data_IF_583888897889
#
_entry.id   IF_583888897889
#
_cell.length_a   1.000
_cell.length_b   1.000
_cell.length_c   1.000
_cell.angle_alpha   90.00
_cell.angle_beta   90.00
_cell.angle_gamma   90.00
#
_symmetry.space_group_name_H-M   'P 1'
#
loop_
_entity.id
_entity.type
_entity.pdbx_description
1 polymer ?
#
# COMPACT_ATOMS: atom_id res chain seq x y z
N UNK A 1 19.18 -46.68 -29.49
CA UNK A 1 18.94 -45.40 -29.57
C UNK A 1 17.92 -45.84 -28.16
N UNK A 2 18.54 -45.38 -27.12
CA UNK A 2 17.77 -45.54 -25.87
C UNK A 2 16.89 -44.28 -25.62
N UNK A 3 15.25 -44.40 -26.01
CA UNK A 3 14.09 -43.49 -25.59
C UNK A 3 14.17 -42.71 -24.19
N UNK A 4 14.66 -43.39 -23.42
CA UNK A 4 14.96 -42.51 -21.87
C UNK A 4 15.97 -41.80 -21.97
N UNK A 5 16.88 -41.70 -22.74
CA UNK A 5 18.43 -40.58 -22.66
C UNK A 5 17.87 -39.33 -23.85
N UNK A 6 16.81 -39.67 -24.32
CA UNK A 6 15.94 -38.91 -25.85
C UNK A 6 14.90 -37.89 -24.77
N UNK A 7 14.57 -38.44 -23.77
CA UNK A 7 13.37 -37.73 -22.87
C UNK A 7 13.95 -36.99 -22.00
N UNK A 8 15.06 -37.24 -21.22
CA UNK A 8 15.98 -36.78 -20.54
C UNK A 8 16.43 -35.38 -21.06
N UNK A 9 17.19 -35.47 -22.12
CA UNK A 9 17.87 -34.32 -22.94
C UNK A 9 16.23 -33.53 -23.15
N UNK A 10 15.05 -33.62 -23.66
CA UNK A 10 14.28 -33.02 -24.08
C UNK A 10 13.99 -31.98 -22.50
N UNK A 11 13.59 -33.08 -21.35
CA UNK A 11 13.39 -32.59 -20.18
C UNK A 11 14.24 -31.31 -19.74
N UNK A 12 15.48 -31.60 -19.49
CA UNK A 12 16.75 -30.56 -19.47
C UNK A 12 16.70 -29.24 -20.10
N UNK A 13 16.08 -29.08 -21.57
CA UNK A 13 16.05 -28.33 -22.57
C UNK A 13 15.12 -27.30 -22.22
N UNK A 14 13.55 -28.03 -22.41
CA UNK A 14 12.79 -27.23 -21.46
C UNK A 14 13.23 -26.44 -20.36
N UNK A 15 13.32 -27.01 -19.45
CA UNK A 15 13.81 -25.92 -17.84
C UNK A 15 14.97 -25.09 -18.52
N UNK A 16 15.70 -25.50 -18.89
CA UNK A 16 16.57 -24.07 -19.59
C UNK A 16 15.87 -23.27 -20.18
N UNK A 17 14.86 -23.36 -20.90
CA UNK A 17 14.39 -22.26 -21.79
C UNK A 17 13.38 -21.39 -20.92
N UNK A 18 12.54 -22.52 -19.79
CA UNK A 18 11.75 -21.96 -19.29
C UNK A 18 12.58 -20.66 -18.13
N UNK A 19 13.95 -20.95 -17.59
CA UNK A 19 14.69 -20.16 -17.05
C UNK A 19 15.09 -18.76 -17.78
N UNK A 20 15.16 -19.07 -19.42
CA UNK A 20 15.31 -17.91 -19.74
C UNK A 20 14.06 -17.16 -19.89
N UNK A 21 13.49 -17.28 -19.83
CA UNK A 21 12.07 -16.89 -20.22
C UNK A 21 11.67 -16.08 -19.20
N UNK A 22 11.63 -16.40 -17.90
CA UNK A 22 11.91 -16.08 -16.30
C UNK A 22 12.76 -14.88 -16.16
N UNK A 23 13.65 -15.05 -16.71
CA UNK A 23 15.07 -14.61 -16.28
C UNK A 23 15.07 -13.29 -17.13
N UNK A 24 14.32 -13.32 -18.15
CA UNK A 24 14.24 -12.20 -19.34
C UNK A 24 12.73 -10.98 -19.25
N UNK A 25 11.95 -11.81 -18.58
CA UNK A 25 10.88 -11.17 -18.12
C UNK A 25 11.20 -10.43 -16.72
N UNK A 26 11.82 -11.09 -16.15
CA UNK A 26 12.14 -10.10 -14.76
C UNK A 26 12.80 -8.81 -15.15
N UNK A 27 14.16 -8.84 -15.53
CA UNK A 27 14.98 -7.89 -16.68
C UNK A 27 14.06 -6.66 -16.85
N UNK A 28 13.03 -7.03 -18.27
CA UNK A 28 12.16 -6.13 -18.47
C UNK A 28 11.21 -5.55 -17.70
N UNK A 29 10.52 -6.22 -16.70
CA UNK A 29 10.33 -5.24 -15.53
C UNK A 29 11.01 -4.26 -14.62
N UNK A 30 12.16 -5.13 -14.25
CA UNK A 30 13.03 -4.16 -13.60
C UNK A 30 13.16 -2.86 -13.94
N UNK A 31 13.75 -2.96 -15.87
CA UNK A 31 14.18 -1.76 -16.85
C UNK A 31 12.15 -0.72 -16.89
N UNK A 32 11.63 -1.54 -16.95
CA UNK A 32 10.26 -0.92 -17.20
C UNK A 32 9.99 -0.12 -15.85
N UNK A 33 10.46 -0.73 -14.62
CA UNK A 33 10.03 0.24 -13.50
C UNK A 33 10.93 0.97 -13.31
N UNK A 34 11.93 1.21 -13.30
CA UNK A 34 12.96 1.96 -13.88
C UNK A 34 13.07 3.04 -14.45
N UNK A 35 12.46 3.01 -15.51
CA UNK A 35 11.51 3.87 -16.91
C UNK A 35 10.27 4.67 -16.31
N UNK A 36 9.30 4.66 -15.58
CA UNK A 36 8.40 4.50 -15.51
C UNK A 36 8.89 5.41 -13.87
N UNK A 37 9.77 4.93 -13.22
CA UNK A 37 9.54 6.02 -12.04
C UNK A 37 10.71 6.82 -12.05
N UNK A 38 11.81 6.87 -13.37
CA UNK A 38 12.40 8.58 -13.90
C UNK A 38 11.19 9.03 -14.98
N UNK A 39 10.54 9.01 -15.31
CA UNK A 39 9.43 9.55 -15.91
C UNK A 39 8.29 9.93 -15.15
N UNK A 40 7.96 9.02 -14.04
CA UNK A 40 6.29 9.94 -13.43
C UNK A 40 6.85 9.79 -12.03
N UNK A 41 7.92 9.45 -11.38
CA UNK A 41 8.78 9.33 -10.22
C UNK A 41 7.71 8.63 -9.10
N UNK A 42 7.57 8.94 -8.32
CA UNK A 42 6.88 7.85 -6.77
C UNK A 42 5.95 7.19 -7.42
N UNK A 43 4.90 6.96 -8.90
CA UNK A 43 3.81 6.29 -9.09
C UNK A 43 3.70 5.10 -8.63
N UNK A 44 4.07 3.56 -8.80
CA UNK A 44 4.02 2.64 -8.02
C UNK A 44 4.00 2.40 -6.53
N UNK A 45 4.71 3.76 -5.95
CA UNK A 45 4.14 3.44 -4.19
C UNK A 45 2.99 3.82 -3.98
N UNK A 46 2.67 5.51 -4.81
CA UNK A 46 1.22 5.81 -4.97
C UNK A 46 0.12 5.29 -5.14
N UNK A 47 -0.05 4.51 -6.07
CA UNK A 47 -1.10 3.89 -7.18
C UNK A 47 -1.21 2.62 -7.14
N UNK A 48 -0.19 1.87 -7.27
CA UNK A 48 0.15 0.58 -7.67
C UNK A 48 0.45 -0.47 -6.42
N UNK A 49 1.00 -0.26 -5.43
CA UNK A 49 1.45 -1.03 -4.62
C UNK A 49 0.29 -1.72 -3.19
N UNK A 50 0.49 -2.97 -3.29
CA UNK A 50 -0.33 -3.41 -2.15
C UNK A 50 -0.97 -2.47 -0.98
N UNK A 51 0.15 -2.51 -0.18
CA UNK A 51 0.67 -1.45 1.14
C UNK A 51 -0.60 -0.37 0.95
N UNK A 52 0.00 0.24 -0.19
CA UNK A 52 -1.17 2.18 -0.45
C UNK A 52 -2.62 1.51 -1.07
N UNK A 53 -2.59 0.89 -1.57
CA UNK A 53 -4.30 0.02 -1.87
C UNK A 53 -5.06 -0.36 -0.66
N UNK A 54 -4.36 -1.41 0.02
CA UNK A 54 -4.86 -1.23 1.17
C UNK A 54 -5.47 -0.58 2.25
N UNK A 55 -4.20 0.45 2.46
CA UNK A 55 -4.54 1.98 3.61
C UNK A 55 -5.50 2.86 2.61
N UNK A 56 -5.80 3.07 1.77
CA UNK A 56 -6.35 3.60 0.75
C UNK A 56 -7.79 2.91 1.26
N UNK A 57 -8.16 1.71 0.65
CA UNK A 57 -9.45 1.13 1.11
C UNK A 57 -10.33 0.86 3.04
N UNK A 58 -8.92 1.08 3.58
CA UNK A 58 -9.36 0.93 5.06
C UNK A 58 -9.63 2.60 5.03
N UNK A 59 -8.77 3.42 4.86
CA UNK A 59 -9.45 5.24 4.69
C UNK A 59 -10.80 5.39 4.33
N UNK A 60 -10.79 4.87 3.09
CA UNK A 60 -12.65 5.14 2.50
C UNK A 60 -13.36 4.59 3.92
N UNK A 61 -13.05 3.42 3.99
CA UNK A 61 -13.87 2.71 5.64
C UNK A 61 -14.05 3.50 6.17
N UNK A 62 -12.97 4.39 6.90
CA UNK A 62 -12.87 5.15 8.13
C UNK A 62 -13.39 6.16 7.56
N UNK A 63 -13.34 7.00 6.39
CA UNK A 63 -14.27 8.25 6.19
C UNK A 63 -16.04 8.03 6.35
N UNK A 64 -15.92 6.76 5.62
CA UNK A 64 -17.65 6.23 5.61
C UNK A 64 -18.40 6.05 7.27
N UNK A 65 -17.39 5.78 8.24
CA UNK A 65 -17.92 5.20 9.43
C UNK A 65 -18.07 6.19 10.29
N UNK A 66 -16.44 6.72 10.18
CA UNK A 66 -16.62 7.92 11.48
C UNK A 66 -16.70 9.60 10.82
N UNK A 67 -16.26 9.34 9.32
CA UNK A 67 -16.83 10.91 8.64
C UNK A 67 -15.05 11.52 8.46
N UNK A 68 -15.30 12.44 8.04
CA UNK A 68 -13.81 13.22 7.62
C UNK A 68 -12.95 13.55 8.69
N UNK A 69 -12.10 13.88 8.45
CA UNK A 69 -10.87 14.51 9.89
C UNK A 69 -11.28 15.46 10.74
N UNK A 70 -12.26 16.40 10.47
CA UNK A 70 -12.44 17.17 11.76
C UNK A 70 -13.62 16.45 12.70
N UNK A 71 -14.36 15.50 11.84
CA UNK A 71 -15.21 14.54 12.56
C UNK A 71 -14.52 14.19 13.51
N UNK A 72 -13.49 13.05 13.02
CA UNK A 72 -12.82 11.90 13.62
C UNK A 72 -11.85 12.91 14.70
N UNK A 73 -11.22 13.94 14.92
CA UNK A 73 -10.87 14.70 15.67
C UNK A 73 -11.87 15.09 16.86
N UNK A 74 -13.07 15.37 16.29
CA UNK A 74 -14.05 15.74 17.54
C UNK A 74 -14.35 14.38 18.22
N UNK A 75 -14.56 13.14 17.77
CA UNK A 75 -14.71 12.20 17.85
C UNK A 75 -13.93 11.44 19.13
N UNK A 76 -12.93 11.64 18.75
CA UNK A 76 -11.36 10.98 19.77
C UNK A 76 -11.27 11.72 20.55
N UNK A 77 -11.73 13.15 20.47
CA UNK A 77 -11.82 14.17 21.87
C UNK A 77 -12.91 14.11 22.80
N UNK A 78 -14.21 13.55 22.31
CA UNK A 78 -15.32 13.14 22.75
C UNK A 78 -15.00 12.00 24.52
N UNK A 79 -15.73 12.39 25.17
CA UNK A 79 -15.80 11.33 25.82
C UNK A 79 -16.16 10.21 25.81
N UNK A 80 -16.60 9.17 26.62
CA UNK A 80 -17.02 7.45 26.15
C UNK A 80 -18.35 7.54 26.13
N UNK A 81 -18.57 7.13 25.05
CA UNK A 81 -19.99 7.27 24.45
C UNK A 81 -20.38 6.21 23.94
N UNK A 82 -21.65 5.58 23.96
CA UNK A 82 -22.20 4.16 23.15
C UNK A 82 -21.81 4.44 21.78
N UNK A 83 -22.08 5.62 21.46
CA UNK A 83 -22.18 5.80 19.75
C UNK A 83 -20.72 6.39 19.16
N UNK A 84 -19.57 6.60 20.38
CA UNK A 84 -18.24 6.58 19.82
C UNK A 84 -17.63 4.82 19.51
N UNK A 85 -18.28 4.03 20.72
CA UNK A 85 -17.80 2.59 20.97
C UNK A 85 -18.58 1.81 19.35
N UNK A 86 -19.60 1.92 19.23
CA UNK A 86 -20.60 1.73 17.78
C UNK A 86 -19.59 1.79 16.30
N UNK A 87 -19.35 3.33 16.57
CA UNK A 87 -18.63 3.27 15.37
C UNK A 87 -16.90 2.97 15.44
N UNK A 88 -16.59 2.85 16.13
CA UNK A 88 -15.42 1.94 16.12
C UNK A 88 -15.06 0.61 16.29
N UNK A 89 -15.78 -0.04 16.54
CA UNK A 89 -16.74 -1.34 16.27
C UNK A 89 -16.88 -1.86 14.98
N UNK A 90 -17.53 -1.25 14.42
CA UNK A 90 -18.26 -1.33 13.33
C UNK A 90 -16.92 -1.04 12.18
N UNK A 91 -16.34 -0.17 12.30
CA UNK A 91 -14.84 0.18 11.53
C UNK A 91 -14.22 -0.82 11.51
N UNK A 92 -13.91 -1.61 12.54
CA UNK A 92 -12.98 -2.51 12.85
C UNK A 92 -13.01 -3.59 12.43
N UNK A 93 -14.71 -4.20 12.38
CA UNK A 93 -15.37 -5.53 11.55
C UNK A 93 -15.31 -5.00 10.17
N UNK A 94 -15.42 -4.03 9.96
CA UNK A 94 -15.25 -3.95 8.38
C UNK A 94 -14.27 -3.68 8.04
N UNK A 95 -12.73 -3.43 8.83
CA UNK A 95 -11.36 -3.54 8.37
C UNK A 95 -11.19 -5.39 8.21
N UNK A 96 -11.55 -6.47 9.56
CA UNK A 96 -11.36 -7.48 9.50
C UNK A 96 -12.19 -7.81 8.58
N UNK A 97 -13.54 -8.01 7.85
CA UNK A 97 -13.97 -8.63 6.82
C UNK A 97 -13.13 -8.37 5.55
N UNK A 98 -12.62 -7.10 5.19
CA UNK A 98 -12.18 -6.76 3.80
C UNK A 98 -10.99 -7.50 4.34
N UNK A 99 -10.09 -7.41 5.40
CA UNK A 99 -8.24 -8.34 5.54
C UNK A 99 -8.96 -9.73 5.50
N UNK A 100 -9.99 -10.02 5.34
CA UNK A 100 -10.39 -11.91 5.48
C UNK A 100 -10.34 -11.62 3.60
N UNK A 101 -11.22 -11.16 3.17
CA UNK A 101 -11.75 -11.15 2.13
C UNK A 101 -11.02 -11.00 0.50
N UNK A 102 -9.67 -10.31 1.29
CA UNK A 102 -8.43 -9.74 0.49
C UNK A 102 -7.22 -10.57 0.75
N UNK A 103 -6.42 -10.63 1.94
CA UNK A 103 -5.72 -11.23 2.32
C UNK A 103 -5.65 -12.72 2.76
N UNK A 104 -7.00 -13.04 2.99
CA UNK A 104 -7.03 -14.03 3.95
C UNK A 104 -7.67 -15.53 2.36
N UNK A 105 -7.80 -14.50 1.23
CA UNK A 105 -8.18 -15.12 -0.26
C UNK A 105 -7.13 -15.54 -0.50
N UNK A 106 -5.62 -14.94 -0.52
CA UNK A 106 -4.79 -15.64 -1.04
C UNK A 106 -4.34 -17.08 -1.25
N UNK A 107 -4.50 -17.77 -0.27
CA UNK A 107 -4.41 -19.21 0.07
C UNK A 107 -5.13 -20.09 -1.08
N UNK A 108 -6.16 -19.31 -1.74
CA UNK A 108 -6.89 -19.84 -2.97
C UNK A 108 -6.66 -19.62 -4.37
N UNK A 109 -5.05 -19.15 -4.53
CA UNK A 109 -4.11 -19.41 -4.99
C UNK A 109 -3.32 -20.70 -5.05
N UNK A 110 -3.28 -20.74 -4.53
CA UNK A 110 -1.66 -22.14 -4.27
C UNK A 110 -3.44 -23.77 -3.54
N UNK A 111 -4.30 -23.45 -3.53
CA UNK A 111 -5.33 -24.88 -3.36
C UNK A 111 -6.37 -24.44 -4.21
N UNK A 112 -7.24 -25.72 -4.63
CA UNK A 112 -8.58 -25.59 -4.73
C UNK A 112 -9.08 -25.25 -4.53
N UNK A 113 -9.89 -23.74 -4.76
CA UNK A 113 -10.78 -22.69 -4.26
C UNK A 113 -12.01 -23.37 -3.89
N UNK A 114 -13.03 -23.97 -4.63
CA UNK A 114 -14.59 -24.60 -3.96
C UNK A 114 -14.25 -25.91 -3.16
N UNK A 115 -13.24 -26.43 -3.28
CA UNK A 115 -13.17 -27.31 -1.89
C UNK A 115 -12.49 -26.89 -0.89
N UNK A 116 -11.72 -26.52 -0.99
CA UNK A 116 -10.83 -25.34 0.51
C UNK A 116 -12.03 -24.32 0.84
N UNK A 117 -12.80 -23.79 0.25
CA UNK A 117 -13.97 -22.97 0.69
C UNK A 117 -14.98 -23.85 1.34
N UNK A 118 -15.14 -24.58 1.03
CA UNK A 118 -16.14 -25.71 1.56
C UNK A 118 -15.67 -26.10 2.94
N UNK A 119 -14.21 -26.87 3.00
CA UNK A 119 -13.91 -27.11 3.86
C UNK A 119 -13.49 -26.29 5.31
N UNK A 120 -12.88 -24.79 4.31
CA UNK A 120 -13.09 -23.81 5.88
C UNK A 120 -14.58 -23.51 6.39
N UNK A 121 -15.57 -23.72 5.85
CA UNK A 121 -16.81 -23.16 6.21
C UNK A 121 -17.12 -24.46 6.98
N UNK A 122 -17.34 -25.84 6.69
CA UNK A 122 -17.87 -27.08 7.12
C UNK A 122 -16.46 -27.42 8.30
N UNK A 123 -15.53 -26.33 8.61
CA UNK A 123 -14.84 -27.20 9.53
C UNK A 123 -13.80 -28.11 9.38
N UNK A 124 -13.49 -28.71 8.50
CA UNK A 124 -12.63 -29.86 7.56
C UNK A 124 -11.55 -29.17 7.29
N UNK A 125 -11.32 -28.52 7.08
CA UNK A 125 -10.23 -27.68 6.72
C UNK A 125 -8.84 -28.38 7.74
N UNK A 126 -7.54 -28.21 6.54
CA UNK A 126 -6.44 -28.66 7.55
C UNK A 126 -5.94 -27.63 8.71
N UNK A 127 -5.06 -28.01 9.41
CA UNK A 127 -4.93 -26.83 10.46
C UNK A 127 -4.22 -25.71 9.72
N UNK A 128 -3.06 -26.24 9.00
CA UNK A 128 -2.29 -25.19 8.23
C UNK A 128 -3.24 -24.06 7.17
N UNK A 129 -4.10 -24.87 6.81
CA UNK A 129 -4.83 -23.48 5.86
C UNK A 129 -5.42 -22.55 7.10
N UNK A 130 -6.36 -22.87 8.38
CA UNK A 130 -6.61 -21.83 8.76
C UNK A 130 -5.68 -20.99 9.34
N UNK A 131 -4.57 -21.95 9.94
CA UNK A 131 -3.34 -20.99 10.40
C UNK A 131 -2.39 -19.94 9.04
N UNK A 132 -2.71 -20.38 8.20
CA UNK A 132 -2.48 -19.69 6.86
C UNK A 132 -2.95 -18.05 6.94
N UNK A 133 -4.55 -18.56 6.81
CA UNK A 133 -5.47 -17.50 6.84
C UNK A 133 -5.90 -16.59 7.72
N UNK A 134 -5.36 -16.89 8.85
CA UNK A 134 -5.57 -16.40 10.17
C UNK A 134 -4.41 -15.24 9.86
N UNK A 135 -2.85 -15.37 9.75
CA UNK A 135 -1.80 -15.28 9.49
C UNK A 135 -2.17 -14.08 8.40
N UNK A 136 -2.23 -14.25 7.35
CA UNK A 136 -2.22 -13.80 6.52
C UNK A 136 -3.59 -12.30 6.41
N UNK A 137 -4.83 -12.82 6.74
CA UNK A 137 -5.91 -11.84 7.74
C UNK A 137 -4.81 -10.91 8.81
N UNK A 138 -4.45 -11.38 9.61
CA UNK A 138 -3.89 -10.37 10.65
C UNK A 138 -2.35 -9.71 10.28
N UNK A 139 -1.75 -9.88 9.19
CA UNK A 139 -1.04 -9.11 8.89
C UNK A 139 -1.69 -7.99 7.37
N UNK A 140 -2.40 -8.39 6.75
CA UNK A 140 -3.07 -7.35 6.05
C UNK A 140 -3.73 -6.13 6.71
N UNK A 141 -4.56 -6.50 8.19
CA UNK A 141 -5.08 -5.88 9.23
C UNK A 141 -4.10 -5.01 9.80
N UNK A 142 -3.17 -5.09 10.07
CA UNK A 142 -2.36 -4.98 11.21
C UNK A 142 -1.47 -3.60 10.29
N UNK A 143 -0.88 -4.67 8.95
CA UNK A 143 -0.34 -3.32 8.08
C UNK A 143 -1.14 -2.42 7.02
N UNK A 144 -2.15 -3.01 7.21
CA UNK A 144 -3.15 -1.87 6.48
C UNK A 144 -3.86 -0.70 6.95
N UNK A 145 -4.20 -1.59 8.26
CA UNK A 145 -4.99 -0.42 9.08
C UNK A 145 -4.52 0.01 10.36
N UNK A 146 -3.07 -0.53 10.79
CA UNK A 146 -3.06 -0.18 12.40
C UNK A 146 -1.06 0.77 11.64
N UNK A 147 -0.37 -0.09 11.09
CA UNK A 147 0.69 0.14 10.93
C UNK A 147 0.77 0.66 9.68
N UNK A 148 0.22 1.48 8.82
CA UNK A 148 0.13 2.37 7.51
C UNK A 148 1.24 2.53 7.01
N UNK A 149 2.02 3.46 8.07
CA UNK A 149 2.82 4.60 7.68
C UNK A 149 4.43 3.88 7.72
N UNK A 150 4.53 3.16 8.86
CA UNK A 150 5.27 2.39 9.39
C UNK A 150 5.98 1.26 8.78
N UNK A 151 5.15 0.56 7.99
CA UNK A 151 5.45 -0.40 6.99
C UNK A 151 6.46 0.28 5.86
N UNK A 152 5.65 1.24 5.00
CA UNK A 152 6.88 2.02 4.02
C UNK A 152 7.76 2.72 4.72
N UNK A 153 7.97 2.93 5.82
CA UNK A 153 9.15 4.47 6.37
C UNK A 153 10.10 3.10 7.12
N UNK A 154 10.07 1.96 7.84
CA UNK A 154 10.89 0.89 8.60
C UNK A 154 11.23 0.05 7.86
N UNK A 155 9.85 -1.07 7.21
CA UNK A 155 9.89 -2.46 6.51
C UNK A 155 10.70 -2.26 5.56
N UNK A 156 10.20 -1.68 4.46
CA UNK A 156 10.02 -1.69 3.16
C UNK A 156 10.94 -1.17 2.69
N UNK A 157 12.14 -1.79 2.12
CA UNK A 157 13.40 -0.82 1.53
C UNK A 157 13.45 0.13 0.14
N UNK A 158 12.00 -0.73 -0.56
CA UNK A 158 11.51 0.27 -1.80
C UNK A 158 11.67 1.81 -1.88
N UNK A 159 11.30 2.41 -0.88
CA UNK A 159 10.63 4.08 -1.21
C UNK A 159 12.14 4.44 -1.37
N UNK A 160 13.59 3.75 -0.59
CA UNK A 160 14.79 4.36 -0.79
C UNK A 160 15.69 3.75 -2.14
N UNK A 161 14.98 2.68 -2.73
CA UNK A 161 15.72 1.80 -4.00
C UNK A 161 14.76 3.25 -5.10
N UNK A 162 14.04 3.54 -5.02
CA UNK A 162 12.80 4.19 -5.91
C UNK A 162 13.66 5.39 -5.85
N UNK A 163 13.67 6.36 -4.90
CA UNK A 163 14.24 7.57 -4.40
C UNK A 163 16.43 7.11 -5.10
N UNK A 164 16.56 6.57 -5.13
CA UNK A 164 18.04 6.68 -6.32
C UNK A 164 17.31 6.11 -7.83
N UNK A 165 16.19 6.35 -8.09
CA UNK A 165 15.93 5.84 -9.36
C UNK A 165 15.34 7.18 -10.17
N UNK A 166 14.94 8.29 -9.52
CA UNK A 166 14.95 9.37 -9.67
C UNK A 166 15.90 10.57 -10.37
N UNK A 167 15.60 11.01 -11.42
CA UNK A 167 16.39 11.83 -12.37
C UNK A 167 15.77 13.48 -11.52
N UNK A 168 16.71 14.38 -12.57
CA UNK A 168 16.46 15.96 -12.08
C UNK A 168 14.79 16.02 -12.92
N UNK A 169 14.67 15.37 -14.26
CA UNK A 169 13.44 15.42 -15.12
C UNK A 169 12.05 14.79 -14.49
N UNK A 170 12.29 14.06 -13.25
CA UNK A 170 11.36 13.20 -12.86
C UNK A 170 10.25 14.31 -12.32
N UNK A 171 8.92 13.50 -12.27
CA UNK A 171 7.89 14.41 -11.47
C UNK A 171 8.28 14.01 -10.01
N UNK A 172 8.32 15.18 -9.77
CA UNK A 172 8.20 15.37 -7.95
C UNK A 172 7.45 15.98 -7.24
N UNK A 173 6.79 15.65 -6.20
CA UNK A 173 6.06 16.35 -5.54
C UNK A 173 7.24 18.02 -4.51
N UNK A 174 7.32 18.80 -4.84
CA UNK A 174 7.85 19.95 -4.11
C UNK A 174 7.84 20.93 -3.89
N UNK A 175 7.96 21.82 -2.93
CA UNK A 175 7.73 23.20 -2.92
C UNK A 175 8.45 24.28 -4.03
N UNK A 176 8.11 25.23 -4.73
CA UNK A 176 8.79 26.16 -5.45
C UNK A 176 8.78 27.36 -4.82
N UNK A 177 9.77 27.59 -4.37
CA UNK A 177 10.71 28.34 -3.64
C UNK A 177 10.58 29.72 -4.59
N UNK A 178 10.57 29.37 -5.86
CA UNK A 178 11.03 30.81 -6.70
C UNK A 178 9.27 32.12 -6.55
N UNK A 179 8.36 30.99 -5.97
CA UNK A 179 6.78 31.77 -5.81
C UNK A 179 7.23 32.61 -4.52
N UNK A 180 8.25 32.91 -3.95
CA UNK A 180 8.09 33.62 -2.70
C UNK A 180 8.49 32.82 -1.39
N UNK A 181 9.26 33.95 -0.95
CA UNK A 181 9.72 33.07 0.87
C UNK A 181 9.61 34.40 1.57
N UNK A 182 9.14 34.44 2.94
CA UNK A 182 9.27 33.26 3.99
C UNK A 182 7.41 32.81 3.80
N UNK A 183 7.76 31.11 4.40
CA UNK A 183 6.26 30.60 4.19
C UNK A 183 5.63 31.23 5.24
N UNK A 184 4.19 31.88 5.30
CA UNK A 184 3.23 32.85 5.87
C UNK A 184 2.14 31.91 6.37
N UNK A 185 1.87 31.92 7.48
CA UNK A 185 0.92 31.00 8.76
C UNK A 185 -0.15 32.62 8.07
N UNK A 186 -1.02 32.86 7.44
CA UNK A 186 -1.57 33.80 6.99
C UNK A 186 -1.53 35.06 5.94
N UNK A 187 -2.00 34.27 4.60
CA UNK A 187 -1.35 35.34 3.39
C UNK A 187 -2.35 36.47 3.48
N UNK A 188 -3.52 36.01 4.36
CA UNK A 188 -4.29 37.40 3.85
C UNK A 188 -3.84 38.86 4.60
N UNK A 189 -3.68 38.40 5.85
CA UNK A 189 -2.67 39.84 6.69
C UNK A 189 -1.31 40.10 6.34
N UNK A 190 -0.51 39.54 5.22
CA UNK A 190 0.95 39.24 5.08
C UNK A 190 1.09 40.14 4.07
N UNK A 191 -0.33 39.65 3.35
CA UNK A 191 -0.89 40.49 1.62
C UNK A 191 -1.30 41.92 2.12
N UNK A 192 -1.67 42.16 3.37
CA UNK A 192 -2.49 43.29 3.09
C UNK A 192 -0.86 44.56 3.98
N UNK A 193 0.12 43.56 4.49
CA UNK A 193 0.97 44.23 4.74
C UNK A 193 2.45 44.42 3.96
N UNK A 194 2.10 44.32 2.28
CA UNK A 194 2.61 44.08 1.28
C UNK A 194 4.08 43.06 1.39
N UNK A 195 3.29 42.10 2.21
CA UNK A 195 4.70 41.09 2.24
C UNK A 195 4.52 40.05 1.25
N UNK A 196 4.88 39.94 0.38
CA UNK A 196 5.27 38.75 -0.93
C UNK A 196 5.35 37.88 -0.12
N UNK A 197 4.43 36.74 0.24
CA UNK A 197 4.84 35.48 0.97
C UNK A 197 4.55 34.50 0.01
N UNK A 198 5.14 33.21 0.00
CA UNK A 198 5.50 31.52 -0.79
C UNK A 198 3.85 31.54 -0.33
N UNK A 199 3.62 30.49 -1.36
CA UNK A 199 2.36 29.56 -1.74
C UNK A 199 2.11 28.25 0.01
N UNK A 200 3.43 28.23 0.26
CA UNK A 200 2.98 27.20 1.33
C UNK A 200 2.65 28.07 2.99
N UNK A 201 1.72 27.30 3.57
CA UNK A 201 1.53 28.32 4.98
C UNK A 201 1.72 27.29 5.84
N UNK A 202 2.94 26.37 5.60
CA UNK A 202 4.03 25.86 6.66
C UNK A 202 2.81 24.86 7.75
N UNK A 203 1.99 24.12 6.90
CA UNK A 203 0.58 23.32 8.08
C UNK A 203 1.48 21.95 7.58
N UNK A 204 2.28 21.41 7.28
CA UNK A 204 2.74 19.83 7.08
C UNK A 204 1.70 18.90 6.89
N UNK A 205 0.53 19.60 5.93
CA UNK A 205 -0.75 19.01 5.61
C UNK A 205 -0.15 17.50 4.58
N UNK A 206 0.76 18.28 3.67
CA UNK A 206 1.59 17.32 2.32
C UNK A 206 2.31 16.19 3.04
N UNK A 207 3.23 16.65 4.26
CA UNK A 207 4.11 15.86 4.48
C UNK A 207 2.87 14.48 5.45
N UNK A 208 1.98 15.03 6.43
CA UNK A 208 1.07 14.00 6.76
C UNK A 208 0.10 13.13 6.22
N UNK A 209 -0.21 13.62 4.89
CA UNK A 209 -0.39 13.01 4.12
C UNK A 209 0.56 11.79 2.91
N UNK A 210 1.69 12.07 2.91
CA UNK A 210 2.74 11.28 2.30
C UNK A 210 2.41 9.36 3.02
N UNK A 211 1.87 8.60 2.10
CA UNK A 211 2.58 7.13 2.35
C UNK A 211 3.70 6.96 2.53
N UNK A 212 4.79 7.48 2.16
CA UNK A 212 6.06 7.24 1.96
C UNK A 212 6.72 7.26 3.19
N UNK A 213 6.46 8.96 3.70
CA UNK A 213 7.06 9.37 5.32
C UNK A 213 8.11 9.87 4.83
N UNK A 214 8.30 10.97 3.33
CA UNK A 214 9.61 11.19 2.61
C UNK A 214 9.62 12.85 2.34
#
# INVERSE_FOLDING_TARGET
>A
LDWAEETEYYEEQDDDQEFIYVAGLLVMAGIGLFLVTSVVGRAWCGYTCPQTVWTDLFLVVERWVEGDRNARIRLDKASFSLSKLWKRTLKHAIWIVIAVLTGGAWIFYFADAPTLLKDLVTGQAAFIAYSTVAVLTATTYLFGGIMREQVCIYMCPWPRIQAAMLDEDSLVVTYNDWRGEPRTKGSKKAVAQGIVGGDCVDCNACVAVCPTGI
#
